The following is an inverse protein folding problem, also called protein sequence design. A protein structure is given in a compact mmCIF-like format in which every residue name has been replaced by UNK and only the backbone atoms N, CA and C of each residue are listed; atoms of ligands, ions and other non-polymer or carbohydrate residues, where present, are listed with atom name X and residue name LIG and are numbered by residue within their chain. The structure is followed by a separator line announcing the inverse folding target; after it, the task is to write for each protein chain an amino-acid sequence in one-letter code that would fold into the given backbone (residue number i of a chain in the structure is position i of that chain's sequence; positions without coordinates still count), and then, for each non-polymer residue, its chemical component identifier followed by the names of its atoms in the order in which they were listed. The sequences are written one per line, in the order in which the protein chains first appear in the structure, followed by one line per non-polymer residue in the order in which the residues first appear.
data_IF_084834826522
#
_entry.id   IF_084834826522
#
_cell.length_a   1.000
_cell.length_b   1.000
_cell.length_c   1.000
_cell.angle_alpha   90.00
_cell.angle_beta   90.00
_cell.angle_gamma   90.00
#
_symmetry.space_group_name_H-M   'P 1'
#
loop_
_entity.id
_entity.type
_entity.pdbx_description
1 polymer ?
#
# COMPACT_ATOMS: atom_id res chain seq x y z
N UNK A 1 17.53 -23.07 -40.41
CA UNK A 1 18.15 -22.52 -38.98
C UNK A 1 18.58 -21.14 -39.38
N UNK A 2 17.90 -20.10 -38.98
CA UNK A 2 18.05 -18.75 -38.65
C UNK A 2 19.85 -18.19 -38.64
N UNK A 3 19.94 -17.49 -39.37
CA UNK A 3 21.62 -16.37 -39.25
C UNK A 3 21.54 -16.05 -37.48
N UNK A 4 22.70 -16.69 -37.26
CA UNK A 4 22.99 -16.09 -35.44
C UNK A 4 22.75 -14.86 -35.41
N UNK A 5 23.32 -14.09 -36.30
CA UNK A 5 23.45 -12.54 -36.20
C UNK A 5 21.87 -11.76 -36.08
N UNK A 6 21.03 -12.23 -36.45
CA UNK A 6 19.66 -12.65 -36.96
C UNK A 6 19.03 -12.57 -35.71
N UNK A 7 18.56 -14.00 -35.14
CA UNK A 7 18.64 -14.24 -33.93
C UNK A 7 19.01 -13.01 -32.77
N UNK A 8 20.42 -12.96 -32.74
CA UNK A 8 20.69 -12.04 -31.74
C UNK A 8 20.31 -10.64 -31.41
N UNK A 9 19.58 -10.20 -32.55
CA UNK A 9 19.47 -8.99 -32.75
C UNK A 9 17.86 -9.10 -32.71
N UNK A 10 17.31 -9.84 -32.68
CA UNK A 10 15.54 -10.09 -32.21
C UNK A 10 16.00 -10.07 -30.90
N UNK A 11 16.35 -10.78 -30.27
CA UNK A 11 16.66 -11.48 -28.97
C UNK A 11 16.99 -10.12 -28.29
N UNK A 12 17.79 -9.05 -28.31
CA UNK A 12 17.94 -7.67 -27.82
C UNK A 12 16.97 -6.81 -27.68
N UNK A 13 16.44 -6.77 -29.41
CA UNK A 13 14.96 -6.32 -29.48
C UNK A 13 14.14 -6.39 -29.02
N UNK A 14 13.73 -7.81 -28.79
CA UNK A 14 13.33 -8.57 -27.47
C UNK A 14 12.80 -8.12 -26.00
N UNK A 15 13.75 -8.27 -25.55
CA UNK A 15 14.26 -7.43 -24.46
C UNK A 15 14.32 -6.43 -24.14
N UNK A 16 14.26 -5.34 -25.08
CA UNK A 16 14.22 -4.01 -25.40
C UNK A 16 12.84 -3.56 -25.05
N UNK A 17 12.14 -4.34 -25.56
CA UNK A 17 10.37 -4.42 -26.01
C UNK A 17 9.74 -4.38 -24.83
N UNK A 18 10.43 -5.49 -23.52
CA UNK A 18 10.04 -5.60 -22.52
C UNK A 18 10.14 -5.24 -21.40
N UNK A 19 11.63 -4.28 -21.43
CA UNK A 19 11.88 -3.08 -20.58
C UNK A 19 11.06 -2.09 -21.04
N UNK A 20 11.04 -1.40 -22.10
CA UNK A 20 10.25 -0.67 -22.52
C UNK A 20 8.11 -0.55 -22.06
N UNK A 21 7.71 -1.71 -22.28
CA UNK A 21 6.57 -1.88 -21.67
C UNK A 21 6.60 -2.20 -20.36
N UNK A 22 7.54 -2.59 -19.14
CA UNK A 22 7.54 -2.70 -18.25
C UNK A 22 7.82 -1.31 -17.37
N UNK A 23 8.93 -0.54 -18.36
CA UNK A 23 8.53 0.64 -17.38
C UNK A 23 7.21 1.44 -18.01
N UNK A 24 7.01 1.49 -19.00
CA UNK A 24 5.64 2.11 -18.89
C UNK A 24 4.55 1.86 -17.96
N UNK A 25 4.33 0.63 -18.56
CA UNK A 25 3.09 -0.18 -17.01
C UNK A 25 3.58 0.67 -15.72
N UNK A 26 4.72 0.76 -15.47
CA UNK A 26 4.67 0.76 -13.74
C UNK A 26 5.15 1.99 -13.91
N UNK A 27 5.46 3.14 -14.27
CA UNK A 27 5.23 4.28 -14.28
C UNK A 27 3.55 4.61 -14.44
N UNK A 28 3.05 4.13 -14.87
CA UNK A 28 1.62 4.34 -15.00
C UNK A 28 0.61 3.88 -13.58
N UNK A 29 1.14 2.63 -13.03
CA UNK A 29 0.71 1.89 -11.87
C UNK A 29 1.16 2.74 -10.64
N UNK A 30 2.20 2.61 -10.54
CA UNK A 30 2.54 4.03 -9.55
C UNK A 30 1.73 5.45 -9.76
N UNK A 31 1.85 5.88 -10.32
CA UNK A 31 0.62 6.70 -10.73
C UNK A 31 -0.66 7.43 -10.48
N UNK A 32 -1.14 5.70 -10.54
CA UNK A 32 -2.32 5.57 -10.24
C UNK A 32 -2.80 5.01 -8.98
N UNK A 33 -1.86 4.34 -8.41
CA UNK A 33 -1.53 4.18 -6.89
C UNK A 33 -1.54 4.87 -6.13
N UNK A 34 -0.59 6.09 -6.45
CA UNK A 34 -0.33 7.30 -5.78
C UNK A 34 -1.81 8.44 -5.93
N UNK A 35 -2.10 8.38 -7.09
CA UNK A 35 -3.32 9.30 -7.39
C UNK A 35 -4.44 8.46 -6.30
N UNK A 36 -4.88 7.19 -6.39
CA UNK A 36 -5.57 6.86 -5.32
C UNK A 36 -5.25 7.12 -4.38
N UNK A 37 -4.14 6.74 -3.85
CA UNK A 37 -3.77 7.15 -2.19
C UNK A 37 -3.67 8.62 -1.51
N UNK A 38 -3.42 9.33 -3.00
CA UNK A 38 -3.53 10.73 -2.25
C UNK A 38 -5.17 11.03 -2.47
N UNK A 39 -6.26 10.53 -2.84
CA UNK A 39 -7.40 10.79 -2.55
C UNK A 39 -8.13 10.25 -1.57
N UNK A 40 -7.55 8.90 -0.99
CA UNK A 40 -7.86 7.99 0.12
C UNK A 40 -7.64 9.13 1.31
N UNK A 41 -6.46 9.47 1.34
CA UNK A 41 -5.62 10.51 1.96
C UNK A 41 -6.33 11.78 2.40
N UNK A 42 -6.62 12.52 1.56
CA UNK A 42 -7.86 13.56 1.39
C UNK A 42 -8.91 13.15 1.88
N UNK A 43 -9.59 12.19 2.02
CA UNK A 43 -11.28 11.84 2.36
C UNK A 43 -10.79 11.22 3.54
N UNK A 44 -9.54 10.43 4.13
CA UNK A 44 -9.12 10.30 5.34
C UNK A 44 -9.13 11.66 6.47
N UNK A 45 -8.44 12.62 5.64
CA UNK A 45 -8.71 13.81 6.71
C UNK A 45 -9.80 14.67 7.13
N UNK A 46 -10.93 13.81 6.45
CA UNK A 46 -12.19 14.25 6.76
C UNK A 46 -12.84 13.32 7.72
N UNK A 47 -12.68 12.08 7.48
CA UNK A 47 -13.18 10.52 7.93
C UNK A 47 -12.22 10.06 8.74
N UNK A 48 -12.24 9.63 10.26
CA UNK A 48 -11.46 8.48 10.70
C UNK A 48 -11.46 7.41 9.98
N UNK A 49 -10.36 6.55 8.88
CA UNK A 49 -10.14 5.78 8.77
C UNK A 49 -9.08 4.51 8.62
N UNK A 50 -9.05 3.90 10.12
CA UNK A 50 -7.80 3.54 10.25
C UNK A 50 -6.76 2.71 9.48
N UNK A 51 -7.68 2.01 9.02
CA UNK A 51 -6.99 1.44 7.36
C UNK A 51 -6.83 1.91 5.85
N UNK A 52 -6.63 3.17 6.12
CA UNK A 52 -6.14 3.83 4.81
C UNK A 52 -4.44 3.89 4.57
N UNK A 53 -3.63 4.14 5.69
CA UNK A 53 -2.45 4.31 5.21
C UNK A 53 -1.98 2.79 4.85
N UNK A 54 -2.54 1.08 5.45
CA UNK A 54 -1.83 0.25 5.30
C UNK A 54 -2.44 -0.45 4.29
N UNK A 55 -3.91 0.04 3.96
CA UNK A 55 -4.23 -0.14 2.95
C UNK A 55 -3.15 0.23 1.03
N UNK A 56 -3.23 1.37 1.44
CA UNK A 56 -2.65 1.95 -0.11
C UNK A 56 -1.14 1.85 -0.09
N UNK A 57 -0.22 1.19 0.90
CA UNK A 57 0.63 0.37 1.13
C UNK A 57 0.95 -1.04 0.62
N UNK A 58 -0.30 -1.87 1.38
CA UNK A 58 -0.52 -3.21 0.23
C UNK A 58 -0.67 -3.19 -1.27
N UNK A 59 -1.51 -2.05 -1.50
CA UNK A 59 -2.10 -2.13 -2.90
C UNK A 59 -0.98 -1.32 -3.74
N UNK A 60 -0.07 -0.95 -3.68
CA UNK A 60 1.06 -0.49 -4.07
C UNK A 60 2.04 -1.94 -4.13
N UNK A 61 2.28 -2.61 -3.32
CA UNK A 61 2.97 -3.54 -3.43
C UNK A 61 2.43 -4.52 -4.26
N UNK A 62 1.15 -4.99 -4.42
CA UNK A 62 0.74 -5.59 -5.43
C UNK A 62 -0.06 -5.07 -6.67
N UNK A 63 0.22 -3.73 -6.75
CA UNK A 63 0.46 -3.39 -8.20
C UNK A 63 1.58 -3.67 -8.90
N UNK A 64 2.75 -3.51 -7.84
CA UNK A 64 3.84 -3.72 -8.63
C UNK A 64 3.83 -4.91 -9.37
N UNK A 65 3.82 -6.29 -8.14
CA UNK A 65 3.93 -7.40 -8.25
C UNK A 65 2.85 -8.30 -9.19
N UNK A 66 2.00 -7.54 -9.61
CA UNK A 66 1.02 -7.56 -10.30
C UNK A 66 1.57 -7.14 -12.21
N UNK A 67 1.76 -6.24 -11.97
CA UNK A 67 2.67 -5.69 -13.28
C UNK A 67 3.65 -6.09 -13.79
N UNK A 68 4.39 -6.46 -12.83
CA UNK A 68 5.92 -7.30 -12.82
C UNK A 68 5.38 -8.62 -13.23
N UNK A 69 4.53 -9.58 -12.71
CA UNK A 69 4.58 -10.69 -13.21
C UNK A 69 3.37 -11.15 -14.73
N UNK A 70 2.68 -10.14 -14.91
CA UNK A 70 1.79 -9.52 -16.00
C UNK A 70 2.47 -9.24 -17.44
N UNK A 71 3.99 -8.51 -17.43
CA UNK A 71 4.86 -8.16 -18.12
C UNK A 71 5.94 -9.19 -18.20
N UNK A 72 5.81 -10.17 -17.24
CA UNK A 72 6.90 -11.25 -17.48
C UNK A 72 5.98 -12.68 -17.96
N UNK A 73 4.77 -12.46 -18.01
CA UNK A 73 4.26 -13.30 -18.65
C UNK A 73 3.65 -12.97 -19.81
N UNK A 74 3.86 -11.28 -20.23
CA UNK A 74 3.57 -10.74 -21.51
C UNK A 74 4.37 -10.69 -22.19
N UNK A 75 5.74 -12.00 -22.56
CA UNK A 75 6.41 -11.82 -23.14
C UNK A 75 6.60 -11.39 -24.82
N UNK A 76 7.11 -10.32 -25.20
CA UNK A 76 6.40 -10.38 -26.47
C UNK A 76 7.48 -11.75 -27.82
N UNK A 77 6.64 -11.85 -28.60
CA UNK A 77 7.11 -13.37 -29.83
C UNK A 77 7.71 -12.60 -30.05
N UNK A 78 9.04 -13.99 -30.46
CA UNK A 78 10.20 -13.76 -31.52
C UNK A 78 9.76 -12.69 -32.89
N UNK A 79 8.64 -13.10 -33.47
CA UNK A 79 8.14 -12.84 -34.49
C UNK A 79 8.08 -11.15 -34.82
N UNK A 80 7.23 -11.17 -33.31
CA UNK A 80 6.62 -9.51 -32.89
C UNK A 80 8.16 -8.19 -32.89
N UNK A 81 8.91 -9.29 -32.48
CA UNK A 81 10.19 -8.44 -31.76
C UNK A 81 10.84 -7.98 -33.44
N UNK A 82 10.36 -9.08 -34.20
CA UNK A 82 11.10 -8.83 -35.96
C UNK A 82 10.36 -7.64 -36.06
N UNK A 83 8.73 -7.76 -36.17
CA UNK A 83 7.97 -7.00 -37.16
C UNK A 83 8.51 -5.26 -36.83
N UNK A 84 8.23 -5.21 -35.18
CA UNK A 84 8.85 -3.66 -34.46
C UNK A 84 9.93 -3.54 -34.91
N UNK A 85 11.68 -4.32 -34.71
CA UNK A 85 12.48 -4.18 -35.73
C UNK A 85 12.58 -3.58 -36.95
N UNK A 86 11.79 -4.25 -37.84
CA UNK A 86 11.98 -4.04 -39.44
C UNK A 86 10.73 -2.01 -39.34
N UNK A 87 10.42 -2.43 -38.35
CA UNK A 87 9.01 -1.19 -38.42
C UNK A 87 10.47 0.21 -38.22
N UNK A 88 10.77 -0.12 -36.86
CA UNK A 88 11.60 1.01 -36.20
C UNK A 88 12.90 1.35 -36.83
N UNK A 89 13.94 0.31 -36.56
CA UNK A 89 14.92 0.52 -38.04
C UNK A 89 15.24 0.07 -39.10
N UNK A 90 13.71 0.42 -39.78
CA UNK A 90 13.64 0.85 -41.51
C UNK A 90 14.49 -0.52 -42.53
N UNK A 91 14.02 -2.20 -42.03
CA UNK A 91 14.27 -2.74 -42.59
C UNK A 91 13.38 -3.72 -43.41
N UNK A 92 12.15 -2.61 -43.20
CA UNK A 92 10.98 -3.23 -44.45
C UNK A 92 10.90 -4.80 -44.61
N UNK A 93 10.54 -5.14 -43.33
CA UNK A 93 9.89 -6.41 -43.15
C UNK A 93 11.20 -7.44 -43.61
N UNK A 94 12.30 -7.54 -44.07
CA UNK A 94 13.71 -8.31 -44.27
C UNK A 94 13.72 -9.22 -42.47
N UNK A 95 13.79 -8.30 -41.64
CA UNK A 95 14.01 -9.44 -40.30
C UNK A 95 12.56 -9.84 -40.07
N UNK A 96 11.50 -10.18 -40.19
CA UNK A 96 10.58 -11.21 -40.28
C UNK A 96 10.17 -12.24 -41.29
N UNK A 97 10.51 -11.37 -42.15
CA UNK A 97 10.44 -12.59 -43.30
C UNK A 97 11.41 -13.79 -42.88
N UNK A 98 12.89 -12.97 -43.09
CA UNK A 98 13.62 -13.82 -42.97
C UNK A 98 13.66 -14.99 -41.56
N UNK A 99 13.62 -14.29 -40.19
CA UNK A 99 12.91 -15.58 -38.99
C UNK A 99 12.15 -16.33 -39.76
N UNK A 100 10.37 -16.15 -40.70
CA UNK A 100 9.78 -16.98 -41.27
C UNK A 100 10.01 -18.35 -41.76
N UNK A 101 11.28 -17.69 -43.15
CA UNK A 101 11.82 -18.46 -43.97
C UNK A 101 12.66 -19.27 -43.34
N UNK A 102 13.38 -18.99 -42.45
CA UNK A 102 14.37 -20.02 -41.90
C UNK A 102 14.02 -20.90 -40.95
N UNK A 103 12.84 -21.16 -40.65
CA UNK A 103 12.08 -22.09 -40.31
C UNK A 103 11.48 -23.17 -41.40
N UNK A 104 11.81 -23.10 -42.85
CA UNK A 104 11.26 -23.70 -43.54
C UNK A 104 12.11 -24.53 -44.00
N UNK A 105 12.38 -25.83 -44.33
CA UNK A 105 13.40 -26.28 -44.75
C UNK A 105 13.21 -27.82 -45.77
N UNK A 106 12.97 -28.22 -46.98
CA UNK A 106 14.57 -27.83 -47.58
C UNK A 106 13.96 -25.98 -48.22
N UNK A 107 15.08 -24.94 -48.15
CA UNK A 107 14.93 -23.46 -48.72
C UNK A 107 14.91 -23.54 -50.49
N UNK A 108 14.81 -22.76 -50.73
CA UNK A 108 14.59 -22.13 -52.45
C UNK A 108 15.94 -21.38 -52.45
N UNK A 109 16.27 -21.41 -53.84
CA UNK A 109 17.59 -20.46 -54.09
C UNK A 109 17.15 -19.04 -53.33
N UNK A 110 15.63 -18.55 -53.96
CA UNK A 110 15.53 -17.07 -53.40
C UNK A 110 14.98 -16.81 -51.84
N UNK A 111 14.55 -18.06 -51.23
CA UNK A 111 14.80 -17.99 -49.91
C UNK A 111 15.90 -17.81 -49.03
N UNK A 112 16.74 -18.82 -49.89
CA UNK A 112 18.51 -18.29 -48.87
C UNK A 112 18.77 -17.21 -49.30
N UNK A 113 18.76 -16.78 -50.58
CA UNK A 113 19.15 -15.19 -50.95
C UNK A 113 18.18 -14.28 -50.26
N UNK A 114 17.17 -14.29 -49.74
CA UNK A 114 15.98 -13.70 -48.58
C UNK A 114 16.79 -13.38 -47.20
N UNK A 115 17.36 -14.47 -46.74
CA UNK A 115 18.15 -14.92 -45.61
C UNK A 115 19.30 -14.51 -45.44
N UNK A 116 20.09 -14.47 -46.30
CA UNK A 116 21.53 -13.81 -46.44
C UNK A 116 21.22 -12.27 -46.79
N UNK A 117 20.40 -11.70 -47.20
CA UNK A 117 20.60 -10.17 -47.64
C UNK A 117 19.84 -9.66 -46.27
N UNK A 118 19.50 -10.43 -45.25
CA UNK A 118 18.75 -9.60 -43.97
C UNK A 118 19.81 -10.21 -42.98
N UNK A 119 20.49 -11.17 -43.55
CA UNK A 119 21.80 -11.50 -41.81
C UNK A 119 23.06 -9.86 -42.61
N UNK A 120 23.03 -10.06 -43.75
CA UNK A 120 23.99 -8.96 -44.04
C UNK A 120 23.36 -7.43 -43.79
N UNK A 121 22.42 -7.12 -43.65
CA UNK A 121 21.65 -5.98 -43.31
C UNK A 121 21.83 -5.93 -41.75
N UNK A 122 21.65 -7.02 -40.84
CA UNK A 122 21.94 -6.92 -39.31
C UNK A 122 23.08 -7.10 -38.65
N UNK A 123 24.10 -7.17 -39.95
CA UNK A 123 25.65 -6.98 -39.83
C UNK A 123 25.86 -5.43 -39.41
N UNK A 124 26.18 -5.14 -38.05
CA UNK A 124 27.00 -4.28 -37.84
C UNK A 124 25.67 -3.15 -36.61
N UNK A 125 24.32 -3.54 -37.73
CA UNK A 125 23.31 -2.67 -36.45
C UNK A 125 23.38 -2.63 -35.48
N UNK A 126 23.17 -1.44 -34.68
CA UNK A 126 22.43 -1.42 -33.17
C UNK A 126 21.32 -1.06 -32.93
N UNK A 127 20.47 -1.33 -32.08
CA UNK A 127 19.68 -0.73 -31.39
C UNK A 127 19.15 0.78 -30.81
N UNK A 128 19.93 1.55 -31.26
CA UNK A 128 20.59 3.21 -30.75
C UNK A 128 19.31 3.94 -31.24
N UNK A 129 18.61 3.66 -32.50
CA UNK A 129 17.54 3.99 -32.83
C UNK A 129 15.86 3.89 -32.66
N UNK A 130 16.42 2.83 -31.71
CA UNK A 130 15.13 1.93 -31.37
C UNK A 130 13.75 2.27 -30.83
N UNK A 131 14.26 3.41 -29.94
CA UNK A 131 13.23 4.37 -29.20
C UNK A 131 14.15 4.35 -28.20
N UNK A 132 13.39 5.11 -27.28
CA UNK A 132 13.91 5.51 -25.91
C UNK A 132 12.99 4.61 -24.73
N UNK A 133 13.66 3.72 -23.47
CA UNK A 133 13.27 2.95 -22.78
C UNK A 133 11.95 3.80 -21.96
N UNK A 134 12.53 5.22 -21.37
CA UNK A 134 11.34 6.04 -20.80
C UNK A 134 10.13 6.37 -21.27
N UNK A 135 9.00 6.06 -20.83
CA UNK A 135 7.72 6.58 -21.22
C UNK A 135 7.93 8.46 -21.60
N UNK A 136 6.92 8.63 -22.10
CA UNK A 136 6.75 10.14 -22.29
C UNK A 136 6.87 11.02 -21.53
N UNK A 137 7.49 12.07 -21.23
CA UNK A 137 7.66 12.73 -20.58
C UNK A 137 7.01 13.31 -19.79
N UNK A 138 5.45 13.76 -20.36
CA UNK A 138 4.08 14.26 -19.99
C UNK A 138 3.56 13.46 -19.14
N UNK A 139 3.59 11.58 -18.96
CA UNK A 139 3.55 10.31 -18.28
C UNK A 139 4.13 10.24 -16.82
N UNK A 140 5.28 10.81 -17.05
CA UNK A 140 6.66 11.37 -16.09
C UNK A 140 5.63 12.04 -14.74
N UNK A 141 5.59 13.44 -15.54
CA UNK A 141 5.22 14.50 -15.29
C UNK A 141 3.62 14.10 -14.35
N UNK A 142 2.97 13.32 -14.93
CA UNK A 142 1.46 13.22 -13.80
C UNK A 142 2.08 12.16 -13.23
N UNK A 143 2.84 10.91 -13.23
CA UNK A 143 3.11 10.27 -11.91
C UNK A 143 3.78 11.05 -11.06
N UNK A 144 5.09 11.80 -11.58
CA UNK A 144 5.51 11.92 -10.45
C UNK A 144 4.61 13.28 -9.75
N UNK A 145 3.60 13.90 -10.28
CA UNK A 145 2.68 15.04 -9.26
C UNK A 145 1.86 14.09 -8.45
N UNK A 146 1.44 12.87 -8.78
CA UNK A 146 0.50 12.29 -8.16
C UNK A 146 1.46 11.66 -6.61
N UNK A 147 2.66 11.35 -6.75
CA UNK A 147 3.50 10.97 -5.71
C UNK A 147 3.72 12.27 -5.27
N UNK A 148 4.28 12.77 -5.19
CA UNK A 148 4.33 14.66 -4.63
C UNK A 148 2.80 14.74 -3.70
N UNK A 149 1.95 14.99 -4.74
CA UNK A 149 0.56 15.03 -3.88
C UNK A 149 0.26 13.89 -2.74
N UNK A 150 0.88 12.67 -2.90
CA UNK A 150 0.44 11.44 -1.84
C UNK A 150 1.56 11.97 -0.77
N UNK A 151 2.91 12.46 -1.07
CA UNK A 151 3.64 12.21 0.15
C UNK A 151 3.36 13.68 0.81
N UNK A 152 2.47 14.65 0.19
CA UNK A 152 2.39 16.24 0.96
C UNK A 152 1.05 15.33 2.47
N UNK A 153 0.25 14.68 1.41
CA UNK A 153 -1.28 14.69 1.99
C UNK A 153 -0.56 13.26 3.26
N UNK A 154 0.14 12.33 3.04
CA UNK A 154 0.40 11.80 3.93
C UNK A 154 1.73 12.05 5.73
N UNK A 155 2.63 13.48 5.48
CA UNK A 155 3.28 14.14 6.31
C UNK A 155 2.37 14.99 7.22
N UNK A 156 1.00 15.64 7.15
CA UNK A 156 0.67 16.13 8.11
C UNK A 156 0.00 15.68 9.22
N UNK A 157 0.07 15.46 10.01
CA UNK A 157 -0.63 14.38 11.17
C UNK A 157 -2.16 15.33 11.10
N UNK A 158 -3.17 13.91 10.80
CA UNK A 158 -4.78 14.63 10.49
C UNK A 158 -5.22 14.75 11.99
N UNK A 159 -5.61 15.68 12.47
CA UNK A 159 -6.23 16.02 13.18
C UNK A 159 -7.33 15.01 14.03
N UNK A 160 -7.50 13.95 13.37
CA UNK A 160 -7.94 13.05 13.03
C UNK A 160 -7.19 11.94 14.24
N UNK A 161 -6.02 12.10 13.57
CA UNK A 161 -5.13 11.19 14.41
C UNK A 161 -4.68 11.03 15.73
N UNK A 162 -4.50 12.94 16.03
CA UNK A 162 -4.14 13.14 17.49
C UNK A 162 -5.87 12.72 17.93
N UNK A 163 -6.67 13.25 17.38
CA UNK A 163 -8.08 12.72 18.04
C UNK A 163 -8.08 11.21 18.83
N UNK A 164 -7.71 9.97 17.88
CA UNK A 164 -7.15 9.19 17.77
C UNK A 164 -6.62 8.43 18.92
N UNK A 165 -5.78 9.21 18.93
CA UNK A 165 -3.86 9.22 19.95
C UNK A 165 -4.69 9.22 21.33
N UNK A 166 -5.66 10.37 21.55
CA UNK A 166 -5.89 10.75 23.00
C UNK A 166 -7.43 9.90 23.58
N UNK A 167 -8.09 9.25 22.49
CA UNK A 167 -8.71 7.67 22.79
C UNK A 167 -8.46 6.68 23.11
N UNK A 168 -7.30 6.71 22.63
CA UNK A 168 -6.14 5.38 23.01
C UNK A 168 -5.67 5.45 23.88
N UNK A 169 -4.91 6.35 23.87
CA UNK A 169 -4.68 6.80 25.99
C UNK A 169 -5.78 6.99 26.67
N UNK A 170 -6.64 7.46 26.55
CA UNK A 170 -8.32 6.99 27.23
C UNK A 170 -8.40 5.79 27.87
N UNK A 171 -8.38 5.43 26.97
CA UNK A 171 -9.02 3.53 26.92
C UNK A 171 -7.84 3.08 27.70
N UNK A 172 -6.76 3.13 27.60
CA UNK A 172 -5.52 2.40 28.65
C UNK A 172 -5.54 3.21 29.55
N UNK A 173 -5.89 4.15 30.09
CA UNK A 173 -6.06 4.84 31.59
C UNK A 173 -7.12 4.25 31.62
N UNK A 174 -8.23 4.10 31.39
CA UNK A 174 -9.74 3.27 31.92
C UNK A 174 -9.40 1.96 32.27
N UNK A 175 -8.71 1.10 31.44
CA UNK A 175 -8.26 -0.34 31.61
C UNK A 175 -6.72 -0.66 33.01
N UNK A 176 -6.11 0.78 33.07
CA UNK A 176 -5.12 0.63 34.32
C UNK A 176 -6.34 0.58 35.51
N UNK A 177 -6.70 1.68 35.32
CA UNK A 177 -8.00 1.69 36.85
C UNK A 177 -8.91 0.83 37.11
N UNK A 178 -9.14 -0.28 36.28
CA UNK A 178 -10.25 -1.87 35.89
C UNK A 178 -8.89 -2.57 36.96
N UNK A 179 -8.17 -3.12 36.39
CA UNK A 179 -6.82 -3.79 36.81
C UNK A 179 -6.62 -3.21 38.33
N UNK A 180 -6.23 -2.07 38.40
CA UNK A 180 -6.34 -1.57 40.13
C UNK A 180 -7.09 -1.89 40.83
N UNK A 181 -8.30 -1.63 40.22
CA UNK A 181 -10.02 -1.80 41.53
C UNK A 181 -9.95 -3.41 41.86
N UNK A 182 -9.65 -4.28 40.75
CA UNK A 182 -9.41 -6.11 40.70
C UNK A 182 -8.52 -5.93 41.51
N UNK A 183 -7.17 -5.43 41.49
CA UNK A 183 -6.88 -5.73 42.44
C UNK A 183 -6.45 -5.47 43.89
N UNK A 184 -7.18 -4.42 43.76
CA UNK A 184 -7.78 -3.42 45.13
C UNK A 184 -8.93 -4.62 45.96
N UNK A 185 -9.79 -4.88 45.41
CA UNK A 185 -10.67 -6.18 45.42
C UNK A 185 -10.39 -7.54 46.24
N UNK A 186 -8.79 -8.05 45.39
CA UNK A 186 -8.42 -9.00 45.48
C UNK A 186 -7.74 -9.07 47.04
N UNK A 187 -7.03 -7.91 47.51
CA UNK A 187 -6.56 -7.52 48.54
C UNK A 187 -7.57 -7.32 49.60
N UNK A 188 -8.69 -6.73 49.45
CA UNK A 188 -9.40 -6.61 50.43
C UNK A 188 -9.58 -7.24 51.12
N UNK A 189 -9.96 -7.22 52.45
CA UNK A 189 -10.18 -7.95 53.88
C UNK A 189 -11.36 -8.12 54.57
N UNK A 190 -12.19 -7.31 53.85
CA UNK A 190 -13.76 -6.90 54.38
C UNK A 190 -14.55 -7.05 52.73
N UNK A 191 -15.62 -8.22 53.33
CA UNK A 191 -16.15 -8.82 51.69
C UNK A 191 -17.21 -7.73 50.89
N UNK A 192 -17.79 -6.80 51.90
CA UNK A 192 -18.77 -5.49 51.22
C UNK A 192 -17.54 -4.89 50.56
N UNK A 193 -16.57 -4.39 51.02
CA UNK A 193 -15.60 -3.64 50.46
C UNK A 193 -15.08 -4.41 49.34
N UNK A 194 -14.90 -5.41 48.94
CA UNK A 194 -14.11 -6.42 48.06
C UNK A 194 -15.48 -6.08 46.55
N UNK A 195 -16.62 -6.49 47.20
CA UNK A 195 -17.78 -6.33 46.45
C UNK A 195 -17.80 -5.68 45.21
N UNK A 196 -18.02 -4.39 46.49
CA UNK A 196 -17.69 -2.60 46.03
C UNK A 196 -16.53 -2.48 45.34
N UNK A 197 -15.58 -2.90 45.20
CA UNK A 197 -14.65 -2.36 43.91
C UNK A 197 -14.59 -3.43 42.66
N UNK A 198 -15.62 -4.59 43.09
CA UNK A 198 -15.07 -5.36 41.52
C UNK A 198 -16.51 -4.72 41.04
N UNK A 199 -17.63 -4.07 41.36
CA UNK A 199 -18.66 -4.07 40.99
C UNK A 199 -18.17 -2.45 40.26
N UNK A 200 -17.40 -2.07 40.87
CA UNK A 200 -16.91 -0.51 40.23
C UNK A 200 -15.69 -0.97 39.10
N UNK A 201 -14.83 -1.95 39.16
CA UNK A 201 -14.62 -2.73 37.94
C UNK A 201 -15.57 -2.64 36.31
N UNK A 202 -16.50 -3.77 37.06
CA UNK A 202 -17.44 -3.89 36.11
C UNK A 202 -18.04 -2.25 35.16
N UNK A 203 -18.31 -1.51 36.51
CA UNK A 203 -19.41 -0.10 36.07
C UNK A 203 -18.22 0.51 35.19
N UNK A 204 -16.63 0.44 35.55
CA UNK A 204 -15.55 1.19 34.86
C UNK A 204 -15.54 0.25 32.86
N UNK A 205 -16.08 -0.98 32.83
CA UNK A 205 -16.08 -1.76 31.81
C UNK A 205 -16.82 -0.85 31.21
N UNK A 206 -18.11 -0.79 31.19
CA UNK A 206 -19.29 -0.21 30.45
C UNK A 206 -19.40 1.36 30.29
N UNK A 207 -17.78 1.88 30.71
CA UNK A 207 -17.90 3.37 30.68
C UNK A 207 -18.31 3.61 29.35
N UNK A 208 -18.26 4.73 28.54
CA UNK A 208 -18.33 5.43 27.13
C UNK A 208 -16.76 6.17 27.05
N UNK A 209 -16.39 6.49 28.10
CA UNK A 209 -15.18 7.80 27.86
C UNK A 209 -14.64 7.88 29.46
N UNK A 210 -13.43 8.16 29.49
CA UNK A 210 -13.12 9.05 30.33
C UNK A 210 -13.82 10.14 31.34
N UNK A 211 -14.50 10.73 30.99
CA UNK A 211 -14.85 11.83 31.92
C UNK A 211 -16.31 11.03 32.64
N UNK A 212 -17.07 9.81 32.04
CA UNK A 212 -17.79 8.91 32.46
C UNK A 212 -17.18 7.96 33.62
N UNK A 213 -15.61 7.44 32.97
CA UNK A 213 -14.91 6.69 34.20
C UNK A 213 -14.81 7.25 35.81
N UNK A 214 -14.37 8.28 35.56
CA UNK A 214 -13.94 9.37 36.29
C UNK A 214 -15.36 9.86 37.43
N UNK A 215 -16.21 10.29 36.55
CA UNK A 215 -17.74 10.33 37.34
C UNK A 215 -17.90 9.25 38.23
N UNK A 216 -18.00 7.99 37.43
CA UNK A 216 -18.24 6.46 38.19
C UNK A 216 -17.11 6.11 39.38
N UNK A 217 -15.71 6.51 39.28
CA UNK A 217 -14.60 6.28 40.19
C UNK A 217 -15.43 7.18 41.05
N UNK A 218 -15.77 8.56 40.77
CA UNK A 218 -15.95 9.46 41.95
C UNK A 218 -17.21 9.28 43.10
N UNK A 219 -18.35 8.06 42.53
CA UNK A 219 -19.51 7.70 43.34
C UNK A 219 -19.05 6.40 43.84
N UNK A 220 -18.15 5.30 43.54
CA UNK A 220 -17.07 4.10 44.48
C UNK A 220 -16.49 4.90 45.35
N UNK A 221 -16.24 5.87 45.16
CA UNK A 221 -15.00 6.66 46.02
C UNK A 221 -16.21 7.39 47.34
N UNK A 222 -17.25 7.63 47.00
CA UNK A 222 -18.21 8.31 47.88
C UNK A 222 -18.83 6.55 48.57
N UNK A 223 -19.24 6.02 48.32
CA UNK A 223 -19.88 4.77 48.74
C UNK A 223 -18.93 3.71 49.64
N UNK A 224 -17.59 3.72 49.04
CA UNK A 224 -16.91 3.06 50.39
C UNK A 224 -15.74 4.08 51.03
N UNK A 225 -16.41 5.27 51.17
CA UNK A 225 -16.14 6.36 52.13
C UNK A 225 -17.35 6.35 53.39
N UNK A 226 -18.67 5.72 53.11
CA UNK A 226 -19.52 5.53 53.47
C UNK A 226 -19.60 4.14 54.54
N UNK A 227 -19.46 3.49 53.87
CA UNK A 227 -18.85 1.30 54.45
C UNK A 227 -17.44 2.01 55.45
N UNK A 228 -16.53 2.96 55.44
CA UNK A 228 -15.88 3.00 56.51
C UNK A 228 -15.90 3.50 56.92
N UNK A 229 -16.91 4.92 57.43
CA UNK A 229 -17.27 5.38 58.39
C UNK A 229 -18.68 5.60 58.26
N UNK A 230 -19.50 4.60 58.79
CA UNK A 230 -20.84 4.25 58.90
C UNK A 230 -21.39 5.89 60.30
N UNK A 231 -20.76 6.36 61.22
CA UNK A 231 -21.01 7.11 62.15
C UNK A 231 -20.89 8.61 61.87
N UNK A 232 -20.31 9.08 60.39
CA UNK A 232 -20.55 10.08 60.13
C UNK A 232 -21.23 10.85 59.33
N UNK A 233 -22.39 10.19 58.62
CA UNK A 233 -23.23 10.34 57.92
C UNK A 233 -24.33 11.36 58.50
N UNK A 234 -24.56 11.21 59.71
CA UNK A 234 -25.75 12.10 60.75
C UNK A 234 -24.69 13.75 60.94
N UNK A 235 -23.09 13.00 60.80
CA UNK A 235 -22.65 14.81 61.12
C UNK A 235 -22.32 15.62 60.27
N UNK A 236 -22.57 14.86 58.82
CA UNK A 236 -22.51 15.89 57.32
C UNK A 236 -23.57 16.33 57.33
N UNK A 237 -24.80 15.56 57.40
CA UNK A 237 -26.20 15.93 57.19
C UNK A 237 -26.77 17.10 58.53
N UNK A 238 -26.24 17.23 59.68
CA UNK A 238 -26.17 18.21 60.20
C UNK A 238 -25.46 19.74 60.28
N UNK A 239 -24.20 19.29 59.15
CA UNK A 239 -23.55 20.47 58.68
C UNK A 239 -24.08 21.04 57.41
N UNK A 240 -24.87 20.72 56.70
CA UNK A 240 -25.38 21.21 55.77
C UNK A 240 -26.49 21.47 55.66
N UNK A 241 -27.22 21.54 56.97
CA UNK A 241 -28.47 22.20 57.64
C UNK A 241 -28.39 23.41 58.07
N UNK A 242 -27.35 24.33 57.75
CA UNK A 242 -26.88 25.54 58.63
C UNK A 242 -26.06 26.68 57.37
#
# INVERSE_FOLDING_TARGET
MPPEVITRLVGKARRRLTAMFLVRRLVAAIGVVAGAGALLLGIGRRVVLPWSEPAVLVAGALAVAAVTVWTAASRPSPRRAAIELDTRLGAKDQVATALELAGHLPMNVLEHAQVTKAAAWAEGRTLAGFGAVLPATRLLGLAGLAVVAALALAIPESPADAEQQRRQADDALIADAIDDLRQAAAEATDEEVAATLEDAAEDLEEAANLDEAIARLGDTRADLAELADPDALPLRAAMAGT
#
